data_IF_220506194674
#
_entry.id   IF_220506194674
#
_cell.length_a   1.000
_cell.length_b   1.000
_cell.length_c   1.000
_cell.angle_alpha   90.00
_cell.angle_beta   90.00
_cell.angle_gamma   90.00
#
_symmetry.space_group_name_H-M   'P 1'
#
loop_
_entity.id
_entity.type
_entity.pdbx_description
1 polymer ?
#
# COMPACT_ATOMS: atom_id res chain seq x y z
N UNK A 1 39.58 -5.83 6.45
CA UNK A 1 39.11 -4.51 7.06
C UNK A 1 37.85 -4.29 7.58
N UNK A 2 37.50 -3.45 8.25
CA UNK A 2 36.47 -3.52 9.05
C UNK A 2 36.01 -1.71 8.74
N UNK A 3 34.73 -1.66 8.30
CA UNK A 3 34.31 0.03 8.06
C UNK A 3 33.29 0.28 8.95
N UNK A 4 33.18 1.02 9.88
CA UNK A 4 32.58 1.07 11.33
C UNK A 4 31.35 2.40 10.54
N UNK A 5 31.26 2.99 9.52
CA UNK A 5 30.45 3.79 9.26
C UNK A 5 29.62 3.26 8.47
N UNK A 6 29.56 1.68 8.20
CA UNK A 6 28.54 0.64 7.39
C UNK A 6 28.05 -0.13 8.26
N UNK A 7 28.27 0.04 9.80
CA UNK A 7 27.55 -0.62 10.61
C UNK A 7 25.99 0.33 10.95
N UNK A 8 25.33 0.15 10.18
CA UNK A 8 23.89 0.78 10.36
C UNK A 8 23.43 -0.03 11.03
N UNK A 9 22.55 0.24 11.93
CA UNK A 9 22.18 -0.26 12.84
C UNK A 9 20.28 -0.60 12.15
N UNK A 10 19.88 -1.69 12.44
CA UNK A 10 18.50 -2.22 11.86
C UNK A 10 17.28 -1.19 11.65
N UNK A 11 17.21 -0.88 10.71
CA UNK A 11 15.70 0.33 10.67
C UNK A 11 14.55 -0.35 12.03
N UNK A 12 14.39 0.86 12.68
CA UNK A 12 13.39 0.96 13.66
C UNK A 12 12.14 -0.03 13.46
N UNK A 13 11.11 -0.90 13.83
CA UNK A 13 10.10 -1.36 13.54
C UNK A 13 9.27 -0.13 13.28
N UNK A 14 8.99 0.57 11.93
CA UNK A 14 7.34 1.71 12.07
C UNK A 14 7.11 1.07 10.96
N UNK A 15 6.30 -0.21 11.06
CA UNK A 15 5.41 -1.12 9.79
C UNK A 15 4.40 -0.35 10.39
N UNK A 16 4.20 -0.02 11.14
CA UNK A 16 2.47 0.63 11.87
C UNK A 16 2.61 1.77 10.76
N UNK A 17 3.67 2.73 10.76
CA UNK A 17 3.55 4.44 10.30
C UNK A 17 3.60 4.39 9.12
N UNK A 18 4.23 3.57 8.16
CA UNK A 18 4.51 2.79 6.93
C UNK A 18 2.56 2.68 6.18
N UNK A 19 1.95 1.56 6.69
CA UNK A 19 0.76 1.12 6.65
C UNK A 19 0.12 2.36 6.43
N UNK A 20 -0.50 3.07 7.45
CA UNK A 20 -0.94 4.05 7.73
C UNK A 20 -0.99 5.03 6.45
N UNK A 21 0.18 5.14 5.98
CA UNK A 21 0.67 6.30 4.93
C UNK A 21 0.54 5.81 3.52
N UNK A 22 0.15 4.48 3.26
CA UNK A 22 0.05 3.80 2.15
C UNK A 22 -1.33 4.01 2.24
N UNK A 23 -2.14 3.31 3.45
CA UNK A 23 -3.75 3.47 3.49
C UNK A 23 -4.41 4.40 2.98
N UNK A 24 -3.96 5.89 3.65
CA UNK A 24 -3.99 7.13 3.18
C UNK A 24 -4.02 7.69 1.78
N UNK A 25 -3.03 6.71 1.11
CA UNK A 25 -2.44 7.45 -0.11
C UNK A 25 -3.53 6.39 -0.99
N UNK A 26 -3.54 4.94 -0.54
CA UNK A 26 -4.84 4.06 -1.39
C UNK A 26 -5.89 5.30 -1.54
N UNK A 27 -6.51 5.48 -0.20
CA UNK A 27 -7.94 6.60 -0.34
C UNK A 27 -7.91 7.79 -1.42
N UNK A 28 -6.90 8.12 -1.50
CA UNK A 28 -6.22 9.75 -2.16
C UNK A 28 -6.62 8.88 -3.63
N UNK A 29 -6.03 7.95 -4.27
CA UNK A 29 -6.08 7.28 -5.66
C UNK A 29 -7.44 6.88 -5.98
N UNK A 30 -7.48 6.43 -5.23
CA UNK A 30 -9.25 5.82 -5.63
C UNK A 30 -9.98 7.01 -5.81
N UNK A 31 -10.12 7.56 -4.85
CA UNK A 31 -10.95 8.59 -5.64
C UNK A 31 -10.66 9.72 -7.00
N UNK A 32 -8.94 9.53 -6.88
CA UNK A 32 -8.76 10.14 -8.20
C UNK A 32 -9.27 9.18 -9.60
N UNK A 33 -9.28 8.07 -8.94
CA UNK A 33 -10.00 6.73 -10.21
C UNK A 33 -11.22 7.52 -10.59
N UNK A 34 -11.89 7.49 -9.26
CA UNK A 34 -13.22 7.72 -9.40
C UNK A 34 -13.79 8.71 -10.52
N UNK A 35 -13.09 9.75 -10.15
CA UNK A 35 -12.99 11.14 -10.77
C UNK A 35 -12.57 11.14 -12.62
N UNK A 36 -11.80 10.00 -13.10
CA UNK A 36 -11.24 9.81 -14.35
C UNK A 36 -12.09 8.98 -15.05
N UNK A 37 -13.41 8.03 -13.88
CA UNK A 37 -14.57 7.53 -14.70
C UNK A 37 -14.19 5.88 -14.82
N UNK A 38 -13.07 5.71 -13.72
CA UNK A 38 -12.93 4.12 -13.41
C UNK A 38 -13.96 3.62 -12.71
N UNK A 39 -14.22 1.95 -12.96
CA UNK A 39 -14.80 1.19 -12.01
C UNK A 39 -14.36 1.08 -11.07
N UNK A 40 -15.02 0.71 -9.84
CA UNK A 40 -14.59 0.05 -8.70
C UNK A 40 -13.33 -0.84 -8.83
N UNK A 41 -14.38 -1.70 -9.44
CA UNK A 41 -13.17 -3.37 -9.75
C UNK A 41 -11.83 -2.83 -10.52
N UNK A 42 -11.58 -2.03 -11.63
CA UNK A 42 -10.67 -1.26 -12.33
C UNK A 42 -9.96 -0.74 -11.14
N UNK A 43 -10.11 -0.06 -10.28
CA UNK A 43 -9.55 0.72 -9.27
C UNK A 43 -8.80 -0.24 -8.06
N UNK A 44 -9.47 -1.19 -8.01
CA UNK A 44 -9.40 -1.74 -7.07
C UNK A 44 -7.84 -2.63 -7.59
N UNK A 45 -8.17 -3.48 -8.69
CA UNK A 45 -7.12 -4.06 -9.34
C UNK A 45 -6.09 -3.33 -9.36
N UNK A 46 -5.63 -2.04 -10.20
CA UNK A 46 -5.07 -1.36 -10.36
C UNK A 46 -3.72 -1.10 -8.96
N UNK A 47 -4.94 -0.72 -8.19
CA UNK A 47 -3.96 -0.24 -6.47
C UNK A 47 -3.96 -1.59 -5.97
N UNK A 48 -4.20 -2.59 -5.89
CA UNK A 48 -4.19 -4.04 -5.16
C UNK A 48 -2.39 -4.19 -6.09
N UNK A 49 -2.45 -4.47 -7.58
CA UNK A 49 -1.22 -4.47 -8.28
C UNK A 49 0.23 -3.89 -7.66
N UNK A 50 -0.36 -2.35 -7.79
CA UNK A 50 0.36 -1.18 -7.18
C UNK A 50 1.20 -1.85 -5.48
N UNK A 51 0.10 -2.25 -4.69
CA UNK A 51 0.92 -2.51 -2.92
C UNK A 51 1.66 -3.99 -3.24
N UNK A 52 1.37 -5.05 -4.29
CA UNK A 52 2.04 -6.17 -4.47
C UNK A 52 3.45 -5.96 -5.00
N UNK A 53 3.63 -4.96 -6.22
CA UNK A 53 4.85 -4.54 -6.26
C UNK A 53 5.66 -3.30 -5.19
N UNK A 54 4.93 -2.91 -3.99
CA UNK A 54 5.46 -1.87 -3.16
C UNK A 54 5.92 -3.17 -2.12
N UNK A 55 5.42 -3.58 -1.41
CA UNK A 55 5.07 -4.76 -0.21
C UNK A 55 5.77 -5.88 -0.26
N UNK A 56 5.51 -6.77 -1.93
CA UNK A 56 5.91 -8.25 -1.67
C UNK A 56 7.03 -8.59 -3.01
N UNK A 57 7.81 -7.70 -2.93
CA UNK A 57 9.11 -7.65 -3.86
C UNK A 57 9.77 -9.27 -3.85
N UNK A 58 10.05 -9.84 -5.75
CA UNK A 58 10.48 -10.98 -5.21
C UNK A 58 11.84 -11.68 -5.26
N UNK A 59 12.11 -10.54 -4.32
CA UNK A 59 14.13 -10.66 -3.40
C UNK A 59 13.91 -10.83 -2.21
N UNK A 60 13.78 -12.12 -2.17
CA UNK A 60 13.39 -12.82 -0.53
C UNK A 60 14.25 -12.60 0.94
N UNK A 61 14.11 -11.00 0.89
CA UNK A 61 14.48 -10.17 2.07
C UNK A 61 13.45 -10.49 2.44
N UNK A 62 13.40 -11.45 3.71
CA UNK A 62 12.02 -12.35 4.64
C UNK A 62 11.95 -10.89 5.49
N UNK A 63 12.66 -9.70 5.59
CA UNK A 63 12.28 -8.70 6.49
C UNK A 63 11.13 -7.39 6.00
N UNK A 64 10.58 -7.44 4.59
CA UNK A 64 9.24 -6.81 4.11
C UNK A 64 8.07 -7.86 4.07
N UNK A 65 7.66 -8.04 5.11
CA UNK A 65 6.03 -8.98 4.64
C UNK A 65 5.29 -7.51 4.56
N UNK A 66 4.36 -7.72 3.49
CA UNK A 66 2.87 -7.18 3.65
C UNK A 66 2.31 -6.68 4.58
N UNK A 67 1.97 -5.42 5.42
CA UNK A 67 1.00 -5.27 6.39
C UNK A 67 -0.22 -5.64 5.93
N UNK A 68 -0.84 -6.50 7.39
CA UNK A 68 -2.10 -6.93 7.41
C UNK A 68 -3.39 -5.83 6.67
N UNK A 69 -3.21 -4.39 7.71
CA UNK A 69 -3.98 -3.12 6.60
C UNK A 69 -3.71 -3.24 5.37
N UNK A 70 -2.93 -3.55 4.89
CA UNK A 70 -2.63 -3.47 3.14
C UNK A 70 -2.81 -4.99 2.61
N UNK A 71 -3.83 -5.93 3.14
CA UNK A 71 -3.90 -7.17 2.16
C UNK A 71 -5.04 -6.88 1.00
N UNK A 72 -5.35 -7.58 0.40
CA UNK A 72 -6.39 -7.23 -0.92
C UNK A 72 -7.44 -7.20 -0.51
N UNK A 73 -8.04 -7.38 0.39
CA UNK A 73 -9.51 -7.25 1.35
C UNK A 73 -9.46 -5.81 1.88
N UNK A 74 -8.36 -5.51 2.65
CA UNK A 74 -8.24 -3.99 2.95
C UNK A 74 -8.17 -3.22 1.86
N UNK A 75 -7.51 -3.62 0.41
CA UNK A 75 -7.29 -2.37 -0.19
C UNK A 75 -8.69 -2.11 -0.85
N UNK A 76 -9.49 -3.55 -1.18
CA UNK A 76 -11.12 -3.67 -2.08
C UNK A 76 -11.97 -2.49 -0.85
N UNK A 77 -12.16 -2.66 0.37
CA UNK A 77 -12.53 -1.98 1.63
C UNK A 77 -12.67 -0.52 1.60
N UNK A 78 -10.92 -0.30 1.22
CA UNK A 78 -10.48 1.13 1.25
C UNK A 78 -11.39 1.96 -0.23
N UNK A 79 -11.37 1.36 -1.56
CA UNK A 79 -11.85 1.63 -2.50
C UNK A 79 -13.46 1.86 -2.40
N UNK A 80 -14.17 0.92 -2.30
CA UNK A 80 -15.72 1.03 -1.51
C UNK A 80 -16.17 2.08 -0.85
N UNK A 81 -15.52 2.35 0.21
CA UNK A 81 -15.79 2.82 1.24
C UNK A 81 -15.58 4.35 0.36
N UNK A 82 -14.36 4.54 0.07
CA UNK A 82 -14.27 5.66 -1.11
C UNK A 82 -15.06 6.39 -2.26
N UNK A 83 -15.48 5.24 -2.52
CA UNK A 83 -16.43 5.03 -4.09
C UNK A 83 -17.96 5.54 -3.21
N UNK A 84 -18.34 4.47 -2.29
CA UNK A 84 -19.94 5.02 -1.71
C UNK A 84 -20.15 6.06 -1.31
N UNK A 85 -19.07 7.50 -0.50
CA UNK A 85 -18.99 8.10 -0.47
C UNK A 85 -19.50 9.49 -1.03
N UNK A 86 -19.34 9.07 -2.74
CA UNK A 86 -19.07 9.94 -3.74
C UNK A 86 -20.20 9.83 -4.47
N UNK A 87 -21.02 10.77 -4.51
CA UNK A 87 -22.04 10.54 -5.70
C UNK A 87 -21.81 10.67 -7.46
N UNK A 88 -22.58 10.31 -7.65
CA UNK A 88 -22.23 9.50 -9.17
C UNK A 88 -22.48 10.72 -10.44
#
# INVERSE_FOLDING_TARGET
MSFPWLDSAPPRDNGSARAKVAAEELAHRAALFFRLGFTEEAAAERLQARIAWEFDPATKSSQQKRPDGLSDAAIAKIVSDTYARRPA
#
